data_IF_318772326616
#
_entry.id   IF_318772326616
#
_cell.length_a   1.000
_cell.length_b   1.000
_cell.length_c   1.000
_cell.angle_alpha   90.00
_cell.angle_beta   90.00
_cell.angle_gamma   90.00
#
_symmetry.space_group_name_H-M   'P 1'
#
loop_
_entity.id
_entity.type
_entity.pdbx_description
1 polymer ?
#
# COMPACT_ATOMS: atom_id res chain seq x y z
N UNK A 1 -22.25 -46.22 -41.47
CA UNK A 1 -22.05 -47.08 -40.86
C UNK A 1 -21.17 -47.85 -40.42
N UNK A 2 -20.27 -46.84 -39.51
CA UNK A 2 -18.67 -47.12 -38.87
C UNK A 2 -18.62 -45.99 -37.60
N UNK A 3 -18.83 -46.07 -36.32
CA UNK A 3 -17.85 -46.17 -35.14
C UNK A 3 -17.61 -45.10 -34.68
N UNK A 4 -17.78 -44.50 -33.55
CA UNK A 4 -17.08 -43.86 -32.77
C UNK A 4 -17.02 -43.82 -30.88
N UNK A 5 -16.31 -44.30 -30.26
CA UNK A 5 -15.80 -43.85 -29.33
C UNK A 5 -16.54 -44.13 -27.62
N UNK A 6 -15.96 -45.62 -26.93
CA UNK A 6 -15.60 -45.56 -26.30
C UNK A 6 -15.72 -44.77 -24.57
N UNK A 7 -16.61 -45.40 -23.93
CA UNK A 7 -16.84 -45.55 -22.54
C UNK A 7 -15.61 -45.67 -21.74
N UNK A 8 -15.34 -45.07 -21.04
CA UNK A 8 -14.18 -45.78 -19.83
C UNK A 8 -14.25 -44.58 -18.28
N UNK A 9 -15.38 -45.02 -17.84
CA UNK A 9 -15.53 -44.55 -16.04
C UNK A 9 -14.54 -44.95 -15.59
N UNK A 10 -13.86 -43.97 -14.81
CA UNK A 10 -12.78 -44.44 -13.74
C UNK A 10 -12.99 -42.96 -12.57
N UNK A 11 -13.71 -43.04 -11.70
CA UNK A 11 -13.92 -42.38 -10.70
C UNK A 11 -12.99 -42.65 -9.47
N UNK A 12 -11.71 -42.33 -9.17
CA UNK A 12 -11.03 -42.70 -8.49
C UNK A 12 -11.31 -41.21 -7.75
N UNK A 13 -11.86 -40.41 -6.55
CA UNK A 13 -11.70 -39.61 -5.43
C UNK A 13 -11.05 -39.98 -4.21
N UNK A 14 -10.37 -39.79 -4.20
CA UNK A 14 -8.94 -39.82 -3.01
C UNK A 14 -8.61 -38.92 -2.26
N UNK A 15 -9.45 -37.95 -1.80
CA UNK A 15 -9.04 -36.58 -1.19
C UNK A 15 -9.00 -36.74 0.05
N UNK A 16 -7.57 -37.56 0.59
CA UNK A 16 -7.35 -37.59 2.30
C UNK A 16 -6.54 -36.07 2.66
N UNK A 17 -7.73 -35.58 2.96
CA UNK A 17 -7.56 -33.93 3.89
C UNK A 17 -6.72 -34.78 5.15
N UNK A 18 -5.50 -34.60 5.25
CA UNK A 18 -4.76 -35.05 6.45
C UNK A 18 -5.08 -33.26 7.08
N UNK A 19 -5.85 -33.28 7.95
CA UNK A 19 -5.86 -32.53 8.93
C UNK A 19 -5.18 -32.47 9.66
N UNK A 20 -3.65 -32.05 9.78
CA UNK A 20 -2.59 -31.97 10.91
C UNK A 20 -3.15 -30.79 11.62
N UNK A 21 -3.67 -31.61 13.14
CA UNK A 21 -3.75 -30.94 14.42
C UNK A 21 -2.28 -30.53 14.72
N UNK A 22 -1.97 -29.19 13.94
CA UNK A 22 -0.77 -28.82 14.39
C UNK A 22 -1.02 -27.90 16.21
N UNK A 23 -0.56 -28.00 16.75
CA UNK A 23 -1.73 -26.91 18.27
C UNK A 23 -0.91 -25.45 17.36
N UNK A 24 -2.19 -24.77 17.24
CA UNK A 24 -1.61 -23.40 16.90
C UNK A 24 -1.56 -22.98 18.07
N UNK A 25 -0.44 -22.50 18.37
CA UNK A 25 -0.30 -21.40 19.07
C UNK A 25 -1.09 -20.39 19.08
N UNK A 26 -1.55 -19.48 19.99
CA UNK A 26 -2.53 -18.39 20.00
C UNK A 26 -1.85 -17.22 18.94
N UNK A 27 -2.61 -16.93 17.82
CA UNK A 27 -1.64 -16.18 16.91
C UNK A 27 -1.18 -14.98 17.47
N UNK A 28 -1.53 -14.34 18.69
CA UNK A 28 -0.61 -13.38 19.35
C UNK A 28 0.56 -13.41 19.72
N UNK A 29 1.33 -14.76 19.91
CA UNK A 29 2.46 -15.09 20.25
C UNK A 29 3.42 -15.36 18.71
N UNK A 30 2.98 -15.87 17.78
CA UNK A 30 3.40 -15.79 16.21
C UNK A 30 3.41 -14.65 15.66
N UNK A 31 2.64 -13.54 16.41
CA UNK A 31 2.48 -11.86 15.36
C UNK A 31 3.98 -11.82 15.43
N UNK A 32 4.90 -11.14 16.45
CA UNK A 32 5.75 -10.82 16.29
C UNK A 32 7.38 -11.76 15.81
N UNK A 33 6.98 -12.44 15.07
CA UNK A 33 7.70 -13.43 14.27
C UNK A 33 7.23 -13.61 12.86
N UNK A 34 5.97 -13.28 12.89
CA UNK A 34 5.37 -13.32 11.45
C UNK A 34 6.22 -12.45 10.22
N UNK A 35 6.59 -12.95 9.14
CA UNK A 35 7.55 -12.33 7.82
C UNK A 35 6.68 -11.41 7.56
N UNK A 36 5.31 -10.90 7.84
CA UNK A 36 4.40 -10.32 7.71
C UNK A 36 4.38 -8.80 8.40
N UNK A 37 4.65 -8.57 9.57
CA UNK A 37 5.37 -7.66 10.73
C UNK A 37 6.28 -7.28 10.08
N UNK A 38 7.42 -7.97 9.92
CA UNK A 38 8.41 -7.52 9.21
C UNK A 38 8.38 -6.57 8.17
N UNK A 39 7.55 -7.18 7.28
CA UNK A 39 6.78 -6.62 5.81
C UNK A 39 6.29 -5.09 6.07
N UNK A 40 5.47 -5.15 7.22
CA UNK A 40 4.58 -4.42 7.69
C UNK A 40 5.39 -2.97 8.25
N UNK A 41 6.61 -3.45 9.01
CA UNK A 41 7.57 -2.31 10.04
C UNK A 41 8.54 -1.86 8.75
N UNK A 42 9.45 -2.64 7.76
CA UNK A 42 9.96 -1.92 7.16
C UNK A 42 8.95 -1.10 5.97
N UNK A 43 8.06 -1.68 5.51
CA UNK A 43 7.08 -0.20 4.97
C UNK A 43 7.16 1.19 6.04
N UNK A 44 6.71 0.92 6.96
CA UNK A 44 6.51 2.10 7.71
C UNK A 44 8.32 2.80 7.89
N UNK A 45 9.10 1.93 7.72
CA UNK A 45 10.62 2.42 8.43
C UNK A 45 10.88 3.33 6.50
N UNK A 46 10.22 2.52 5.71
CA UNK A 46 10.61 3.20 4.52
C UNK A 46 9.74 4.31 3.87
N UNK A 47 8.62 4.58 4.85
CA UNK A 47 7.24 5.19 4.82
C UNK A 47 8.27 6.72 5.03
N UNK A 48 8.81 7.11 5.78
CA UNK A 48 9.62 8.37 6.24
C UNK A 48 10.53 9.19 5.18
N UNK A 49 11.39 7.98 4.66
CA UNK A 49 12.43 9.02 3.45
C UNK A 49 11.91 9.13 2.33
N UNK A 50 11.16 8.22 2.00
CA UNK A 50 10.33 8.47 0.32
C UNK A 50 9.24 9.92 0.94
N UNK A 51 8.11 9.64 1.97
CA UNK A 51 8.04 10.86 2.37
C UNK A 51 8.51 11.66 2.00
N UNK A 52 9.93 12.22 2.70
CA UNK A 52 10.80 13.32 2.74
C UNK A 52 11.24 14.05 1.41
N UNK A 53 11.42 12.92 0.29
CA UNK A 53 11.75 13.23 -0.68
C UNK A 53 10.14 13.72 -1.98
N UNK A 54 9.37 12.84 -1.52
CA UNK A 54 8.36 13.41 -1.94
C UNK A 54 7.55 14.50 -1.66
N UNK A 55 7.97 14.72 -0.35
CA UNK A 55 7.27 16.38 0.02
C UNK A 55 8.23 17.51 -0.29
N UNK A 56 9.44 17.25 0.06
CA UNK A 56 10.66 17.87 -0.30
C UNK A 56 10.36 18.39 -2.16
N UNK A 57 10.66 17.30 -3.22
CA UNK A 57 9.80 17.42 -4.77
C UNK A 57 9.14 18.28 -4.59
N UNK A 58 7.96 17.96 -4.27
CA UNK A 58 6.61 18.32 -4.55
C UNK A 58 6.52 20.08 -4.52
N UNK A 59 6.94 20.27 -3.02
CA UNK A 59 6.84 21.87 -2.50
C UNK A 59 7.85 22.48 -3.29
N UNK A 60 9.15 21.97 -3.73
CA UNK A 60 9.96 22.76 -4.26
C UNK A 60 9.86 23.03 -5.79
N UNK A 61 9.00 22.23 -6.53
CA UNK A 61 8.86 22.35 -7.74
C UNK A 61 6.79 22.99 -7.70
N UNK A 62 6.37 22.73 -7.49
CA UNK A 62 5.11 23.59 -7.19
C UNK A 62 5.48 25.28 -6.82
N UNK A 63 6.24 25.59 -5.93
CA UNK A 63 6.47 26.76 -5.81
C UNK A 63 7.51 27.39 -6.72
N UNK A 64 8.56 26.48 -6.73
CA UNK A 64 9.30 27.31 -8.07
C UNK A 64 8.52 27.29 -9.59
N UNK A 65 7.81 26.15 -9.91
CA UNK A 65 6.39 26.94 -10.78
C UNK A 65 5.95 27.75 -10.93
N UNK A 66 5.04 27.99 -9.39
CA UNK A 66 4.54 29.29 -9.31
C UNK A 66 5.19 30.76 -9.04
N UNK A 67 6.19 31.04 -9.15
CA UNK A 67 7.35 31.38 -8.72
C UNK A 67 7.22 32.03 -10.47
N UNK A 68 7.76 31.30 -11.33
CA UNK A 68 7.92 31.19 -12.09
C UNK A 68 6.77 31.63 -13.71
N UNK A 69 5.46 31.55 -12.75
CA UNK A 69 4.87 31.94 -13.77
C UNK A 69 4.64 33.00 -14.22
N UNK A 70 5.43 34.17 -13.49
CA UNK A 70 5.13 35.57 -14.01
C UNK A 70 6.54 35.61 -15.52
N UNK A 71 7.00 34.61 -15.49
CA UNK A 71 7.79 34.53 -16.62
C UNK A 71 7.11 33.45 -17.94
N UNK A 72 6.28 33.10 -17.76
CA UNK A 72 5.81 32.25 -18.51
C UNK A 72 6.23 30.43 -18.40
N UNK A 73 7.58 30.66 -18.14
CA UNK A 73 8.39 29.84 -17.84
C UNK A 73 7.83 28.58 -16.43
N UNK A 74 6.70 29.05 -15.88
CA UNK A 74 6.47 28.81 -14.51
C UNK A 74 5.60 27.37 -15.49
N UNK A 75 4.59 27.63 -16.73
CA UNK A 75 4.23 26.65 -16.74
C UNK A 75 4.82 25.11 -17.24
N UNK A 76 5.85 25.00 -18.06
CA UNK A 76 6.66 23.33 -18.12
C UNK A 76 7.21 23.02 -16.98
N UNK A 77 7.55 23.92 -16.05
CA UNK A 77 8.26 23.73 -14.78
C UNK A 77 7.28 23.22 -13.63
N UNK A 78 5.92 23.44 -13.88
CA UNK A 78 4.49 22.80 -13.50
C UNK A 78 4.33 21.81 -13.70
N UNK A 79 4.21 21.69 -15.00
CA UNK A 79 3.82 20.13 -15.69
C UNK A 79 5.20 19.17 -15.28
N UNK A 80 5.89 19.59 -15.50
CA UNK A 80 7.45 18.67 -14.57
C UNK A 80 7.11 18.28 -13.17
N UNK A 81 6.45 19.45 -12.36
CA UNK A 81 6.19 19.14 -11.14
C UNK A 81 5.08 17.92 -10.93
N UNK A 82 3.79 17.98 -11.46
CA UNK A 82 2.83 17.10 -11.70
C UNK A 82 3.36 16.04 -12.27
N UNK A 83 4.24 15.85 -13.53
CA UNK A 83 4.43 14.45 -14.01
C UNK A 83 5.15 13.89 -13.02
N UNK A 84 6.41 14.68 -11.86
CA UNK A 84 6.76 13.95 -11.30
C UNK A 84 6.02 13.52 -10.06
N UNK A 85 5.07 13.98 -9.56
CA UNK A 85 4.15 13.42 -8.63
C UNK A 85 3.47 11.84 -8.72
N UNK A 86 2.90 12.01 -10.46
CA UNK A 86 2.82 10.59 -10.74
C UNK A 86 3.19 9.26 -10.97
N UNK A 87 4.98 9.69 -11.53
CA UNK A 87 5.41 9.32 -11.62
C UNK A 87 5.71 8.62 -9.60
N UNK A 88 5.74 9.23 -8.71
CA UNK A 88 6.08 8.79 -7.16
C UNK A 88 4.83 7.67 -6.83
N UNK A 89 3.50 7.98 -7.84
CA UNK A 89 2.19 7.34 -7.43
C UNK A 89 2.35 6.33 -7.89
N UNK A 90 3.49 5.84 -9.22
CA UNK A 90 3.39 4.24 -9.32
C UNK A 90 4.31 3.53 -8.24
N UNK A 91 5.66 4.74 -7.85
CA UNK A 91 6.27 3.73 -6.84
C UNK A 91 5.54 3.04 -5.48
N UNK A 92 4.88 4.56 -4.59
CA UNK A 92 4.02 4.14 -3.78
C UNK A 92 2.78 2.87 -4.04
N UNK A 93 2.35 2.70 -5.23
CA UNK A 93 1.55 1.81 -5.25
C UNK A 93 2.25 0.21 -5.95
N UNK A 94 3.85 0.61 -6.01
CA UNK A 94 4.65 -0.59 -6.22
C UNK A 94 5.30 -1.60 -4.59
N UNK A 95 5.29 -0.50 -3.96
CA UNK A 95 5.73 -0.21 -2.59
C UNK A 95 4.67 -1.06 -1.63
N UNK A 96 3.01 -0.57 -2.08
CA UNK A 96 2.29 -1.09 -1.22
C UNK A 96 1.80 -2.46 -2.39
N UNK A 97 2.12 -2.91 -3.16
CA UNK A 97 2.13 -4.02 -3.73
C UNK A 97 2.95 -4.87 -2.93
N UNK A 98 4.05 -5.04 -3.02
CA UNK A 98 5.43 -5.40 -2.99
C UNK A 98 5.58 -6.25 -1.49
N UNK A 99 4.75 -5.03 -0.36
CA UNK A 99 5.14 -4.69 1.23
C UNK A 99 3.49 -5.58 1.68
N UNK A 100 2.79 -4.89 1.25
CA UNK A 100 1.31 -5.07 2.16
C UNK A 100 0.26 -5.67 1.46
N UNK A 101 0.79 -6.81 -0.04
CA UNK A 101 0.01 -7.48 -0.97
C UNK A 101 -1.13 -6.44 -1.26
N UNK A 102 -1.38 -4.72 -1.33
CA UNK A 102 -2.03 -4.34 -2.07
C UNK A 102 -2.48 -3.96 -3.24
N UNK A 103 -3.18 -4.55 -4.07
CA UNK A 103 -3.39 -4.19 -5.25
C UNK A 103 -4.41 -3.29 -5.49
N UNK A 104 -3.59 -1.64 -5.96
CA UNK A 104 -4.31 -0.57 -5.84
C UNK A 104 -4.41 -0.15 -8.01
N UNK A 105 -5.37 -0.31 -7.99
CA UNK A 105 -5.48 -0.25 -9.66
C UNK A 105 -5.02 1.26 -10.04
N UNK A 106 -4.67 1.04 -11.51
CA UNK A 106 -3.49 2.44 -11.55
C UNK A 106 -4.73 3.50 -12.14
N UNK A 107 -4.20 5.22 -11.89
CA UNK A 107 -4.90 5.92 -12.47
C UNK A 107 -4.80 5.80 -14.23
N UNK A 108 -5.98 6.19 -14.75
CA UNK A 108 -6.02 6.38 -16.20
C UNK A 108 -4.90 6.92 -16.81
N UNK A 109 -4.35 6.55 -17.76
CA UNK A 109 -3.18 6.96 -18.98
C UNK A 109 -3.54 8.33 -19.46
N UNK A 110 -3.09 9.50 -19.49
CA UNK A 110 -3.02 10.48 -20.16
C UNK A 110 -3.59 10.46 -21.48
N UNK A 111 -4.58 10.10 -21.75
CA UNK A 111 -5.08 10.71 -23.38
C UNK A 111 -4.96 11.92 -23.75
N UNK A 112 -3.86 12.42 -23.91
CA UNK A 112 -3.52 13.81 -25.07
C UNK A 112 -4.50 13.63 -26.40
N UNK A 113 -5.40 14.75 -26.30
CA UNK A 113 -6.21 15.04 -28.07
C UNK A 113 -5.17 15.76 -28.46
N UNK A 114 -4.46 15.86 -29.10
CA UNK A 114 -3.36 16.09 -29.87
C UNK A 114 -1.73 15.80 -29.10
N UNK A 115 -1.05 15.58 -30.26
CA UNK A 115 0.17 15.18 -30.43
C UNK A 115 0.93 16.20 -30.15
N UNK A 116 1.45 16.85 -28.95
CA UNK A 116 2.69 17.95 -28.79
C UNK A 116 3.24 18.34 -27.47
N UNK A 117 4.22 18.79 -26.41
CA UNK A 117 4.35 18.63 -25.72
C UNK A 117 3.42 20.19 -24.59
N UNK A 118 2.95 21.02 -25.30
CA UNK A 118 2.46 21.92 -25.08
C UNK A 118 0.79 21.64 -24.75
N UNK A 119 0.43 20.67 -25.76
CA UNK A 119 -0.80 20.05 -25.13
C UNK A 119 -1.02 18.44 -24.27
N UNK A 120 0.35 18.34 -23.65
CA UNK A 120 0.51 17.18 -22.86
C UNK A 120 0.57 17.88 -21.20
N UNK A 121 1.24 19.16 -21.85
CA UNK A 121 1.57 19.94 -20.56
C UNK A 121 0.05 20.63 -20.04
N UNK A 122 -0.99 20.64 -20.92
CA UNK A 122 -1.94 21.46 -20.74
C UNK A 122 -2.86 20.57 -20.05
N UNK A 123 -2.60 19.17 -20.52
CA UNK A 123 -3.94 17.93 -20.53
C UNK A 123 -3.50 17.72 -18.78
N UNK A 124 -1.78 17.72 -18.19
CA UNK A 124 -1.59 17.71 -16.74
C UNK A 124 -1.92 18.81 -15.72
N UNK A 125 -2.04 20.03 -16.25
CA UNK A 125 -2.32 20.91 -15.67
C UNK A 125 -3.76 20.89 -14.96
N UNK A 126 -4.79 20.40 -16.67
CA UNK A 126 -6.32 20.80 -16.09
C UNK A 126 -6.59 19.23 -15.06
N UNK A 127 -5.72 18.11 -14.84
CA UNK A 127 -6.02 16.97 -14.71
C UNK A 127 -6.08 16.89 -13.16
N UNK A 128 -7.13 16.80 -12.49
CA UNK A 128 -7.89 16.81 -11.02
C UNK A 128 -6.71 16.01 -10.32
N UNK A 129 -6.62 14.12 -11.32
CA UNK A 129 -5.74 13.55 -10.48
C UNK A 129 -4.20 13.78 -10.23
N UNK A 130 -3.93 14.49 -11.03
CA UNK A 130 -2.02 14.90 -10.99
C UNK A 130 -1.97 16.09 -9.66
N UNK A 131 -3.28 16.39 -9.19
CA UNK A 131 -2.84 17.52 -8.22
C UNK A 131 -3.47 16.61 -6.79
N UNK A 132 -4.14 15.61 -6.84
CA UNK A 132 -4.55 14.73 -5.95
C UNK A 132 -3.48 14.02 -5.46
N UNK A 133 -2.03 13.65 -6.97
CA UNK A 133 -0.98 13.11 -5.90
C UNK A 133 -0.08 13.59 -5.19
N UNK A 134 0.11 15.63 -5.84
CA UNK A 134 0.92 16.16 -4.91
C UNK A 134 -0.08 16.40 -3.50
N UNK A 135 -1.35 16.17 -3.72
CA UNK A 135 -2.16 16.63 -2.36
C UNK A 135 -1.74 15.46 -1.29
N UNK A 136 -1.50 14.38 -1.80
CA UNK A 136 -1.44 13.14 -1.16
C UNK A 136 0.36 12.91 -0.52
N UNK A 137 1.75 14.10 -1.60
CA UNK A 137 2.43 13.74 -0.69
C UNK A 137 2.76 14.79 0.42
N UNK A 138 1.35 15.91 0.25
CA UNK A 138 1.66 16.89 0.98
C UNK A 138 1.17 15.99 2.28
N UNK A 139 -0.04 15.27 2.29
CA UNK A 139 -0.93 14.44 3.39
C UNK A 139 0.00 13.32 4.20
N UNK A 140 0.89 12.72 3.11
CA UNK A 140 1.72 11.53 3.44
C UNK A 140 3.33 11.80 4.24
N UNK A 141 3.43 13.24 4.17
CA UNK A 141 4.81 13.67 4.97
C UNK A 141 4.62 13.23 6.47
N UNK A 142 3.46 14.07 7.08
CA UNK A 142 3.35 13.92 8.42
C UNK A 142 2.38 12.81 9.24
N UNK A 143 1.67 12.03 8.06
CA UNK A 143 1.56 10.91 8.39
C UNK A 143 2.71 9.76 8.15
N UNK A 144 3.93 9.83 7.54
CA UNK A 144 5.13 9.44 7.39
C UNK A 144 5.68 9.56 9.34
N UNK A 145 6.22 10.37 9.38
CA UNK A 145 6.65 11.29 10.65
C UNK A 145 6.13 10.52 12.00
N UNK A 146 4.76 10.63 12.00
CA UNK A 146 3.67 10.10 12.67
C UNK A 146 3.93 8.84 12.65
N UNK A 147 3.37 7.98 12.15
CA UNK A 147 3.73 6.24 11.68
C UNK A 147 5.23 5.80 12.28
N UNK A 148 6.02 6.65 11.60
CA UNK A 148 7.70 6.03 11.93
C UNK A 148 7.51 6.43 14.12
N UNK A 149 7.52 7.60 13.97
CA UNK A 149 7.86 7.87 15.21
C UNK A 149 7.40 6.72 16.42
N UNK A 150 6.15 6.58 16.17
CA UNK A 150 5.36 5.79 17.05
C UNK A 150 5.28 4.14 16.94
N UNK A 151 6.11 3.76 15.50
CA UNK A 151 6.65 2.48 15.61
C UNK A 151 7.67 1.84 15.68
N UNK A 152 8.68 2.99 15.93
CA UNK A 152 9.92 3.23 16.57
C UNK A 152 10.25 2.70 17.69
N UNK A 153 9.28 3.87 18.49
CA UNK A 153 9.15 4.02 19.96
C UNK A 153 8.48 2.84 20.58
N UNK A 154 7.42 2.31 19.90
CA UNK A 154 6.97 0.98 21.24
C UNK A 154 7.93 0.13 20.73
N UNK A 155 8.56 -0.38 19.34
CA UNK A 155 9.82 -1.09 19.29
C UNK A 155 10.55 -0.93 19.94
N UNK A 156 11.65 -0.21 20.29
CA UNK A 156 12.37 0.43 20.90
C UNK A 156 12.25 0.03 22.31
N UNK A 157 11.01 0.85 22.92
CA UNK A 157 10.41 0.26 24.48
C UNK A 157 9.96 -0.91 24.48
N UNK A 158 9.59 -1.33 23.69
CA UNK A 158 9.39 -3.04 23.88
C UNK A 158 10.46 -3.81 24.28
N UNK A 159 11.30 -3.83 23.06
CA UNK A 159 12.62 -4.49 23.38
C UNK A 159 13.53 -4.45 24.12
N UNK A 160 13.63 -2.94 24.52
CA UNK A 160 14.04 -2.38 25.55
C UNK A 160 13.98 -3.24 26.92
N UNK A 161 12.82 -3.29 27.75
CA UNK A 161 11.62 -3.52 28.90
C UNK A 161 11.94 -4.99 28.76
N UNK A 162 11.49 -5.23 27.43
CA UNK A 162 11.91 -7.02 27.62
C UNK A 162 13.01 -7.64 27.75
N UNK A 163 13.83 -6.80 27.66
CA UNK A 163 15.73 -7.35 27.08
C UNK A 163 16.03 -6.82 28.74
N UNK A 164 15.32 -6.28 29.68
CA UNK A 164 16.06 -5.73 31.04
C UNK A 164 16.66 -6.39 31.76
N UNK A 165 15.88 -7.78 32.16
CA UNK A 165 16.83 -8.76 32.93
C UNK A 165 17.49 -9.35 32.66
N UNK A 166 18.38 -9.29 30.99
CA UNK A 166 19.55 -9.40 30.17
C UNK A 166 20.62 -8.76 30.36
N UNK A 167 20.03 -7.28 31.15
CA UNK A 167 21.27 -6.16 31.40
C UNK A 167 21.21 -5.45 32.07
N UNK A 168 20.08 -5.68 33.59
CA UNK A 168 19.97 -5.27 34.76
C UNK A 168 21.42 -4.84 35.34
N UNK A 169 22.26 -6.09 35.40
CA UNK A 169 23.08 -6.00 35.95
C UNK A 169 24.17 -4.49 36.00
N UNK A 170 24.25 -4.30 34.69
CA UNK A 170 25.10 -3.10 34.51
C UNK A 170 24.81 -1.61 34.95
N UNK A 171 23.69 -1.54 35.46
CA UNK A 171 23.42 -0.55 36.60
C UNK A 171 24.28 -0.16 37.55
N UNK A 172 24.01 -1.66 38.69
CA UNK A 172 24.74 -1.74 40.14
C UNK A 172 26.25 -1.49 39.46
N UNK A 173 27.16 -2.08 38.22
CA UNK A 173 28.50 -2.07 38.30
C UNK A 173 29.10 -0.75 37.68
N UNK A 174 28.57 0.13 37.04
CA UNK A 174 28.65 1.15 36.24
C UNK A 174 28.20 2.13 36.66
N UNK A 175 27.32 2.35 36.84
CA UNK A 175 26.27 3.62 37.56
C UNK A 175 26.37 3.82 39.24
N UNK A 176 26.32 2.90 39.62
CA UNK A 176 26.35 2.82 41.20
C UNK A 176 25.01 3.06 41.45
N UNK A 177 24.11 2.83 40.52
CA UNK A 177 22.05 2.81 40.63
C UNK A 177 21.98 1.38 41.03
N UNK A 178 21.19 1.21 41.86
CA UNK A 178 20.36 -0.28 41.98
C UNK A 178 19.53 -0.56 40.81
N UNK A 179 19.40 0.04 39.93
CA UNK A 179 18.76 -0.54 38.33
C UNK A 179 18.14 0.68 37.86
N UNK A 180 17.08 0.52 36.74
CA UNK A 180 16.34 1.60 35.73
C UNK A 180 15.43 2.20 36.88
N UNK A 181 15.81 3.48 36.70
CA UNK A 181 14.87 4.53 37.28
C UNK A 181 13.70 4.60 36.69
N UNK A 182 12.56 4.63 37.45
CA UNK A 182 11.51 4.47 36.77
C UNK A 182 10.62 5.72 37.12
N UNK A 183 11.17 5.86 38.31
CA UNK A 183 10.03 7.40 38.79
C UNK A 183 11.62 7.99 39.88
N UNK A 184 11.77 9.17 39.88
CA UNK A 184 12.98 9.59 40.82
C UNK A 184 12.07 11.57 41.13
N UNK A 185 12.33 11.27 42.27
CA UNK A 185 11.60 13.25 43.55
C UNK A 185 12.72 13.40 44.06
N UNK A 186 13.33 14.51 44.78
CA UNK A 186 13.56 15.01 45.78
C UNK A 186 13.89 14.04 46.69
N UNK A 187 12.79 12.92 47.42
CA UNK A 187 12.10 12.46 48.32
C UNK A 187 11.75 11.29 48.18
N UNK A 188 11.83 10.55 47.19
CA UNK A 188 11.44 9.15 46.26
C UNK A 188 12.19 8.83 44.92
N UNK A 189 13.32 8.05 45.20
CA UNK A 189 13.19 6.78 43.71
C UNK A 189 12.63 6.08 43.82
N UNK A 190 12.37 5.72 42.74
CA UNK A 190 11.78 3.83 42.58
C UNK A 190 12.54 3.22 41.43
N UNK A 191 13.69 2.51 42.51
CA UNK A 191 14.85 1.60 41.39
C UNK A 191 14.00 0.05 41.30
N UNK A 192 14.30 0.11 40.06
CA UNK A 192 13.96 -1.67 39.52
C UNK A 192 15.04 -2.87 39.95
N UNK A 193 15.02 -3.22 41.79
CA UNK A 193 16.32 -3.11 41.72
C UNK A 193 15.67 -4.97 42.67
N UNK A 194 14.09 -5.30 42.89
CA UNK A 194 13.85 -6.28 43.46
C UNK A 194 13.64 -7.35 42.09
N UNK A 195 13.75 -8.86 42.29
CA UNK A 195 13.27 -9.54 41.14
C UNK A 195 11.73 -9.60 40.51
N UNK A 196 10.79 -8.95 41.62
CA UNK A 196 9.36 -9.33 41.13
C UNK A 196 9.49 -8.32 40.19
N UNK A 197 9.87 -6.98 40.09
CA UNK A 197 9.42 -5.55 39.73
C UNK A 197 10.36 -5.68 38.18
N UNK A 198 11.54 -6.44 38.30
CA UNK A 198 12.41 -6.72 37.33
C UNK A 198 11.49 -8.09 35.84
N UNK A 199 10.60 -8.91 36.84
CA UNK A 199 9.98 -9.84 35.95
C UNK A 199 8.46 -9.06 35.51
N UNK A 200 8.45 -8.49 36.19
CA UNK A 200 6.86 -7.29 35.87
C UNK A 200 7.58 -6.18 34.46
N UNK A 201 8.74 -6.04 35.03
CA UNK A 201 9.22 -4.95 33.39
C UNK A 201 9.10 -5.58 32.53
N UNK A 202 9.70 -6.80 32.93
CA UNK A 202 9.60 -7.65 31.58
C UNK A 202 8.44 -8.17 30.64
N UNK A 203 7.63 -8.25 31.72
CA UNK A 203 6.70 -8.71 31.23
C UNK A 203 5.44 -7.41 30.70
N UNK A 204 5.94 -6.25 31.20
CA UNK A 204 5.22 -4.59 30.12
C UNK A 204 6.11 -5.01 28.76
N UNK A 205 7.44 -4.80 29.03
CA UNK A 205 8.22 -5.17 27.30
C UNK A 205 7.61 -6.12 26.43
N UNK A 206 7.08 -7.03 27.17
CA UNK A 206 6.57 -8.61 26.37
C UNK A 206 4.94 -7.54 25.95
N UNK A 207 4.22 -7.78 26.42
CA UNK A 207 3.01 -7.04 26.33
C UNK A 207 3.28 -5.63 25.02
N UNK A 208 3.97 -4.91 25.41
CA UNK A 208 4.14 -3.85 24.55
C UNK A 208 5.00 -4.37 23.54
N UNK A 209 5.33 -5.62 22.80
CA UNK A 209 6.26 -6.54 21.77
C UNK A 209 5.20 -7.16 21.09
N UNK A 210 4.17 -7.81 21.82
CA UNK A 210 3.00 -8.15 21.81
C UNK A 210 2.07 -7.06 20.78
N UNK A 211 1.56 -6.25 21.34
CA UNK A 211 1.05 -5.31 21.05
C UNK A 211 1.01 -4.39 19.47
N UNK A 212 2.89 -4.11 19.33
CA UNK A 212 3.28 -3.60 18.60
C UNK A 212 2.96 -4.23 17.10
N UNK A 213 2.90 -4.91 16.51
CA UNK A 213 2.35 -5.52 15.50
C UNK A 213 0.98 -4.82 15.11
N UNK A 214 -0.39 -5.18 15.87
CA UNK A 214 -1.44 -4.93 15.84
C UNK A 214 -1.68 -3.29 15.26
N UNK A 215 -0.74 -2.78 16.69
CA UNK A 215 -0.59 -0.63 16.35
C UNK A 215 0.31 -0.46 14.63
N UNK A 216 1.16 -1.38 14.14
CA UNK A 216 1.88 -1.21 12.94
C UNK A 216 0.77 -1.57 12.33
N UNK A 217 -0.05 -2.64 11.88
CA UNK A 217 -1.06 -2.97 11.34
C UNK A 217 -2.30 -1.81 11.16
N UNK A 218 -2.71 -1.11 12.17
CA UNK A 218 -3.72 0.26 12.68
C UNK A 218 -3.18 0.81 11.37
N UNK A 219 -1.73 1.24 11.79
CA UNK A 219 -0.92 2.66 11.18
C UNK A 219 -1.39 2.27 9.43
N UNK A 220 -1.02 1.02 9.11
CA UNK A 220 -0.72 0.38 7.40
C UNK A 220 -1.87 0.50 6.76
N UNK A 221 -2.83 0.44 7.62
CA UNK A 221 -4.55 0.55 7.18
C UNK A 221 -4.41 2.12 6.80
N UNK A 222 -4.59 2.89 7.50
CA UNK A 222 -4.96 4.20 7.29
C UNK A 222 -4.34 4.86 5.95
N UNK A 223 -2.29 4.41 5.97
CA UNK A 223 -1.89 4.41 4.75
C UNK A 223 -2.78 3.89 3.37
N UNK A 224 -2.99 2.49 3.48
CA UNK A 224 -3.77 1.73 2.47
C UNK A 224 -5.22 2.59 1.94
N UNK A 225 -5.70 3.57 3.10
CA UNK A 225 -7.05 4.27 2.90
C UNK A 225 -6.29 5.62 1.90
N UNK A 226 -5.26 6.07 2.78
CA UNK A 226 -5.05 7.34 1.92
C UNK A 226 -4.32 6.91 0.76
N UNK A 227 -3.58 5.70 0.08
CA UNK A 227 -3.57 5.19 -1.47
C UNK A 227 -4.33 5.12 -1.75
N UNK A 228 -5.74 4.44 -1.47
CA UNK A 228 -6.46 4.09 -2.04
C UNK A 228 -7.61 5.31 -2.74
N UNK A 229 -7.94 6.14 -1.30
CA UNK A 229 -8.49 7.74 -1.47
C UNK A 229 -7.96 8.57 -2.02
N UNK A 230 -6.78 8.74 -2.55
CA UNK A 230 -5.60 10.00 -3.11
C UNK A 230 -5.34 9.60 -4.41
N UNK A 231 -4.83 7.95 -4.40
CA UNK A 231 -4.02 7.59 -5.75
C UNK A 231 -4.79 6.88 -6.64
N UNK A 232 -6.18 6.26 -6.14
CA UNK A 232 -6.84 5.25 -7.09
C UNK A 232 -7.77 6.02 -7.73
N UNK A 233 -8.06 5.82 -8.64
CA UNK A 233 -9.33 6.21 -9.80
C UNK A 233 -10.47 6.75 -8.96
N UNK A 234 -11.46 7.88 -9.59
CA UNK A 234 -12.13 8.75 -8.62
C UNK A 234 -13.55 7.89 -9.27
N UNK A 235 -14.53 7.35 -8.48
CA UNK A 235 -15.24 6.77 -8.76
C UNK A 235 -16.52 6.80 -10.21
N UNK A 236 -16.31 8.12 -10.48
CA UNK A 236 -16.90 8.57 -11.58
C UNK A 236 -15.77 8.39 -13.10
N UNK A 237 -14.48 7.79 -12.93
CA UNK A 237 -13.90 7.11 -14.01
C UNK A 237 -13.97 5.88 -14.12
N UNK A 238 -14.05 4.81 -12.99
CA UNK A 238 -14.59 3.66 -12.93
C UNK A 238 -15.67 3.32 -13.71
N UNK A 239 -16.82 4.52 -12.99
CA UNK A 239 -18.34 4.34 -14.18
C UNK A 239 -18.07 4.57 -15.71
N UNK A 240 -17.34 5.42 -16.14
CA UNK A 240 -17.29 6.00 -17.42
C UNK A 240 -16.37 5.04 -18.03
N UNK A 241 -15.34 3.95 -17.66
CA UNK A 241 -15.14 2.51 -18.16
C UNK A 241 -15.86 1.42 -18.46
N UNK A 242 -16.67 1.64 -17.13
CA UNK A 242 -17.77 0.71 -17.28
C UNK A 242 -19.04 0.61 -17.98
N UNK A 243 -19.26 1.90 -18.22
CA UNK A 243 -20.03 2.32 -19.80
C UNK A 243 -19.53 2.17 -20.86
N UNK A 244 -17.96 2.29 -21.11
CA UNK A 244 -17.55 2.35 -22.38
C UNK A 244 -17.40 0.53 -22.87
N UNK A 245 -16.81 -0.23 -21.53
CA UNK A 245 -16.92 -1.15 -21.59
C UNK A 245 -18.23 -1.93 -22.50
N UNK A 246 -19.04 -1.55 -21.74
CA UNK A 246 -20.83 -1.84 -21.76
C UNK A 246 -20.94 -1.89 -23.46
N UNK A 247 -21.20 -0.27 -23.91
CA UNK A 247 -20.71 -0.09 -25.19
C UNK A 247 -20.03 -0.42 -26.11
N UNK A 248 -19.20 -1.35 -25.80
CA UNK A 248 -17.93 -1.88 -26.97
C UNK A 248 -18.44 -3.33 -27.05
N UNK A 249 -19.02 -4.44 -25.74
CA UNK A 249 -19.59 -5.19 -26.19
C UNK A 249 -21.14 -5.34 -26.57
N UNK A 250 -21.82 -3.89 -26.52
CA UNK A 250 -22.53 -3.86 -27.68
C UNK A 250 -22.84 -3.92 -29.08
N UNK A 251 -21.87 -3.52 -29.01
CA UNK A 251 -21.41 -2.88 -30.57
C UNK A 251 -21.01 -4.05 -31.42
N UNK A 252 -19.87 -4.76 -30.33
CA UNK A 252 -19.51 -6.14 -31.12
C UNK A 252 -20.35 -7.08 -31.50
N UNK A 253 -21.26 -7.54 -30.67
CA UNK A 253 -22.62 -7.98 -30.72
C UNK A 253 -23.46 -7.61 -31.65
N UNK A 254 -23.45 -6.32 -32.01
CA UNK A 254 -24.12 -5.95 -33.50
C UNK A 254 -23.43 -6.07 -34.33
N UNK A 255 -21.98 -5.78 -34.66
CA UNK A 255 -21.36 -6.36 -35.71
C UNK A 255 -20.98 -7.75 -36.04
N UNK A 256 -20.90 -8.94 -34.89
CA UNK A 256 -21.49 -10.26 -35.07
C UNK A 256 -22.75 -10.44 -35.67
N UNK A 257 -23.99 -9.83 -35.64
CA UNK A 257 -25.19 -9.94 -36.13
C UNK A 257 -25.36 -9.96 -37.51
N UNK A 258 -24.72 -8.51 -37.93
CA UNK A 258 -24.95 -7.99 -38.84
C UNK A 258 -23.78 -9.03 -39.90
N UNK A 259 -22.58 -9.45 -39.15
CA UNK A 259 -22.05 -10.15 -40.30
C UNK A 259 -22.75 -11.56 -40.61
N UNK A 260 -23.68 -12.06 -39.85
CA UNK A 260 -23.86 -13.39 -39.76
C UNK A 260 -25.35 -13.21 -40.86
N UNK A 261 -26.17 -12.66 -41.12
CA UNK A 261 -26.72 -11.93 -41.81
C UNK A 261 -26.37 -11.29 -43.46
N UNK A 262 -25.43 -10.68 -43.22
CA UNK A 262 -24.87 -10.78 -44.47
C UNK A 262 -24.54 -12.44 -45.49
N UNK A 263 -23.70 -12.90 -44.47
CA UNK A 263 -23.44 -14.27 -44.84
C UNK A 263 -24.96 -15.29 -45.08
N UNK A 264 -25.58 -14.91 -44.49
CA UNK A 264 -26.76 -15.88 -44.47
C UNK A 264 -27.43 -15.32 -45.51
N UNK A 265 -27.97 -14.23 -46.22
CA UNK A 265 -28.13 -13.62 -47.22
C UNK A 265 -26.75 -14.00 -48.58
N UNK A 266 -26.30 -13.87 -48.69
CA UNK A 266 -25.20 -14.36 -49.34
C UNK A 266 -25.37 -16.16 -49.97
N UNK A 267 -25.82 -17.27 -48.37
CA UNK A 267 -25.57 -18.02 -48.85
C UNK A 267 -26.69 -18.57 -49.31
N UNK A 268 -28.54 -17.60 -48.39
CA UNK A 268 -29.52 -17.49 -49.32
C UNK A 268 -30.06 -17.28 -50.69
N UNK A 269 -29.21 -16.36 -50.92
CA UNK A 269 -28.67 -15.90 -52.35
C UNK A 269 -28.42 -17.13 -53.01
N UNK A 270 -27.53 -17.97 -52.96
CA UNK A 270 -26.69 -19.15 -53.69
C UNK A 270 -27.70 -20.34 -53.97
N UNK A 271 -28.31 -20.65 -52.85
CA UNK A 271 -29.38 -21.57 -52.97
C UNK A 271 -30.94 -22.02 -53.72
N UNK A 272 -30.68 -20.23 -54.67
CA UNK A 272 -31.42 -19.94 -55.21
C UNK A 272 -30.92 -20.38 -57.00
N UNK A 273 -30.41 -20.66 -57.19
CA UNK A 273 -29.36 -20.36 -58.38
C UNK A 273 -29.40 -21.94 -58.43
N UNK A 274 -29.26 -23.01 -58.23
CA UNK A 274 -29.53 -24.09 -58.39
C UNK A 274 -30.54 -25.49 -58.56
#
# INVERSE_FOLDING_TARGET
MATDYGHGHGYGRGHGHVAGTGHRLPAALRAPFEARTWREFAYVLLGLPISVVLFTWTVTMVALGAGLLVTFLGIPVLAVALAGCRGFGVLERGRARALLGLEVAAPEPLRTRRPGPAAWMGALLKNGSSWRHALYALLQFPWAVFTFSVAVTFWTCGWTLLTYPLWFWVFPTYAGDGGLQLYGDAHHSVYLDNPFEITVTALVGLVFTLVTPWLVRALTTVDGLLVRGLLGPSPLSARVVELEADRGAVVDTAAADLRRIERDLHDGAQARLV
#
